data_IF_059157070855
#
_entry.id   IF_059157070855
#
_cell.length_a   1.000
_cell.length_b   1.000
_cell.length_c   1.000
_cell.angle_alpha   90.00
_cell.angle_beta   90.00
_cell.angle_gamma   90.00
#
_symmetry.space_group_name_H-M   'P 1'
#
loop_
_entity.id
_entity.type
_entity.pdbx_description
1 polymer ?
#
# COMPACT_ATOMS: atom_id res chain seq x y z
N UNK A 1 -16.85 -7.40 7.28
CA UNK A 1 -15.90 -6.32 8.15
C UNK A 1 -15.59 -4.95 7.23
N UNK A 2 -15.79 -4.20 7.58
CA UNK A 2 -15.65 -2.78 6.43
C UNK A 2 -14.02 -2.87 6.07
N UNK A 3 -14.07 -2.14 5.07
CA UNK A 3 -13.02 -2.17 4.67
C UNK A 3 -12.11 -0.57 5.58
N UNK A 4 -10.51 -0.93 5.62
CA UNK A 4 -10.22 0.18 6.84
C UNK A 4 -10.49 1.52 6.41
N UNK A 5 -10.69 2.48 6.59
CA UNK A 5 -10.84 3.97 6.72
C UNK A 5 -9.87 4.41 6.66
N UNK A 6 -8.51 3.94 7.59
CA UNK A 6 -7.06 5.28 7.26
C UNK A 6 -5.91 3.86 6.49
N UNK A 7 -5.15 3.97 6.56
CA UNK A 7 -3.96 3.18 6.44
C UNK A 7 -3.51 3.21 7.67
N UNK A 8 -3.70 4.16 8.62
CA UNK A 8 -3.29 4.30 10.53
C UNK A 8 -3.99 2.90 10.54
N UNK A 9 -5.04 2.48 10.79
CA UNK A 9 -6.02 1.13 10.81
C UNK A 9 -5.38 0.01 10.52
N UNK A 10 -4.90 -0.23 8.76
CA UNK A 10 -4.12 -1.09 8.50
C UNK A 10 -2.03 -1.10 9.23
N UNK A 11 -2.12 -0.54 9.24
CA UNK A 11 -0.84 -0.51 10.37
C UNK A 11 -1.35 -0.97 11.61
N UNK A 12 -1.97 -0.61 12.48
CA UNK A 12 -2.39 -1.47 13.96
C UNK A 12 -2.64 -2.89 14.17
N UNK A 13 -3.60 -2.75 12.95
CA UNK A 13 -3.45 -4.31 12.28
C UNK A 13 -2.21 -5.41 12.47
N UNK A 14 -1.16 -5.06 12.76
CA UNK A 14 -0.15 -5.55 11.60
C UNK A 14 0.38 -6.16 12.92
N UNK A 15 1.49 -7.12 13.04
CA UNK A 15 2.51 -7.18 13.96
C UNK A 15 3.73 -6.50 14.04
N UNK A 16 4.55 -6.09 15.46
CA UNK A 16 5.62 -4.93 15.65
C UNK A 16 6.55 -4.98 14.36
N UNK A 17 7.20 -5.92 13.49
CA UNK A 17 7.99 -6.03 12.74
C UNK A 17 7.62 -6.04 11.38
N UNK A 18 6.65 -6.17 11.17
CA UNK A 18 5.42 -5.90 9.72
C UNK A 18 5.35 -4.36 9.96
N UNK A 19 4.84 -4.04 10.91
CA UNK A 19 4.51 -2.49 10.99
C UNK A 19 5.35 -1.70 10.51
N UNK A 20 6.75 -2.62 11.21
CA UNK A 20 7.94 -1.12 10.90
C UNK A 20 8.11 -1.27 9.86
N UNK A 21 8.32 -2.43 9.16
CA UNK A 21 8.39 -2.27 7.59
C UNK A 21 7.58 -1.08 6.77
N UNK A 22 6.34 -1.87 6.57
CA UNK A 22 5.36 -0.82 6.10
C UNK A 22 5.43 0.72 6.40
N UNK A 23 5.74 0.84 7.96
CA UNK A 23 5.78 2.01 8.29
C UNK A 23 6.59 2.82 7.65
N UNK A 24 8.19 2.19 7.75
CA UNK A 24 9.09 2.68 7.15
C UNK A 24 8.68 3.14 5.75
N UNK A 25 8.44 2.36 4.23
CA UNK A 25 8.07 2.83 3.07
C UNK A 25 7.05 3.93 3.41
N UNK A 26 6.23 3.88 3.94
CA UNK A 26 4.94 5.18 4.19
C UNK A 26 5.72 6.45 4.46
N UNK A 27 6.23 6.47 5.62
CA UNK A 27 7.34 7.64 5.92
C UNK A 27 7.77 8.04 4.66
N UNK A 28 8.86 7.13 4.08
CA UNK A 28 9.68 7.63 3.18
C UNK A 28 8.90 8.15 2.22
N UNK A 29 7.93 7.55 1.57
CA UNK A 29 7.02 8.06 0.54
C UNK A 29 6.53 9.61 0.44
N UNK A 30 5.99 9.80 2.32
CA UNK A 30 5.91 11.44 2.61
C UNK A 30 6.31 12.04 2.85
N UNK A 31 7.79 11.78 3.03
CA UNK A 31 9.28 12.56 3.10
C UNK A 31 9.06 13.59 1.62
N UNK A 32 9.11 12.11 0.54
CA UNK A 32 9.12 12.28 -0.70
C UNK A 32 7.91 12.87 -1.55
N UNK A 33 7.22 13.72 -0.43
CA UNK A 33 5.98 14.53 -0.81
C UNK A 33 4.86 14.05 -1.71
N UNK A 34 4.39 12.40 -1.44
CA UNK A 34 3.87 11.31 -2.11
C UNK A 34 2.96 11.03 -1.00
N UNK A 35 1.72 11.02 -1.23
CA UNK A 35 1.18 10.75 -0.22
C UNK A 35 0.14 9.34 -0.34
N UNK A 36 0.57 7.88 -0.16
CA UNK A 36 0.15 6.81 -0.43
C UNK A 36 -1.57 6.95 0.01
N UNK A 37 -2.63 5.95 -0.93
CA UNK A 37 -3.40 6.03 -0.46
C UNK A 37 -3.98 4.55 0.26
N UNK A 38 -5.13 3.83 0.96
CA UNK A 38 -5.30 3.28 1.47
C UNK A 38 -4.88 1.34 0.80
N UNK A 39 -5.33 1.61 -0.37
CA UNK A 39 -5.13 0.67 -1.09
C UNK A 39 -3.98 -0.23 -1.49
N UNK A 40 -3.28 1.51 -1.84
CA UNK A 40 -1.48 1.30 -1.94
C UNK A 40 -0.72 0.69 -0.77
N UNK A 41 -1.19 0.98 0.32
CA UNK A 41 -0.64 0.83 1.67
C UNK A 41 -1.44 -0.85 2.19
N UNK A 42 -2.53 -1.53 1.70
CA UNK A 42 -3.08 -2.53 1.55
C UNK A 42 -2.34 -3.88 1.15
N UNK A 43 -1.46 -3.39 0.01
CA UNK A 43 -1.12 -4.15 -1.24
C UNK A 43 0.54 -4.12 -0.57
N UNK A 44 0.95 -2.95 0.01
CA UNK A 44 1.70 -3.25 0.29
C UNK A 44 2.27 -3.86 2.01
N UNK A 45 1.30 -3.60 2.23
CA UNK A 45 0.84 -4.37 3.95
C UNK A 45 0.75 -6.14 3.01
N UNK A 46 0.15 -6.75 2.62
CA UNK A 46 0.07 -8.15 1.84
C UNK A 46 1.34 -8.65 1.28
N UNK A 47 2.24 -7.67 0.60
CA UNK A 47 3.37 -8.15 0.69
C UNK A 47 3.87 -8.06 2.01
N UNK A 48 4.57 -7.24 2.91
CA UNK A 48 5.24 -7.46 4.20
C UNK A 48 4.40 -8.87 5.24
N UNK A 49 3.47 -9.54 4.96
CA UNK A 49 3.01 -10.56 5.75
C UNK A 49 3.18 -11.42 4.73
N UNK A 50 3.42 -11.75 3.56
CA UNK A 50 4.28 -12.39 2.56
C UNK A 50 2.64 -13.48 2.03
N UNK A 51 1.31 -12.85 2.18
CA UNK A 51 0.02 -12.97 1.74
C UNK A 51 0.25 -12.69 -0.23
N UNK A 52 1.34 -11.79 -0.81
CA UNK A 52 1.84 -11.86 -1.72
C UNK A 52 3.06 -11.90 -2.19
N UNK A 53 3.27 -12.42 -3.50
CA UNK A 53 4.73 -12.41 -3.71
C UNK A 53 5.39 -11.08 -4.46
N UNK A 54 6.64 -10.40 -4.50
CA UNK A 54 7.10 -9.48 -4.98
C UNK A 54 6.53 -9.16 -6.40
N UNK A 55 6.58 -10.46 -7.03
CA UNK A 55 6.30 -10.77 -8.59
C UNK A 55 4.65 -10.07 -8.41
N UNK A 56 4.22 -10.61 -7.57
CA UNK A 56 2.51 -10.06 -7.62
C UNK A 56 2.36 -8.86 -7.63
N UNK A 57 3.24 -8.22 -6.31
CA UNK A 57 3.33 -6.66 -5.80
C UNK A 57 3.60 -6.00 -7.33
N UNK A 58 4.76 -6.15 -7.97
CA UNK A 58 4.92 -5.51 -9.33
C UNK A 58 4.04 -5.52 -10.32
N UNK A 59 3.79 -6.56 -10.67
CA UNK A 59 2.20 -6.57 -11.41
C UNK A 59 0.90 -6.00 -11.09
N UNK A 60 0.76 -6.02 -9.86
CA UNK A 60 -0.55 -4.90 -9.42
C UNK A 60 -0.09 -3.21 -9.55
N UNK A 61 1.34 -3.23 -9.44
CA UNK A 61 1.49 -1.66 -9.21
C UNK A 61 1.57 -1.02 -11.23
N UNK A 62 2.12 -2.04 -11.77
CA UNK A 62 1.96 -2.20 -13.25
C UNK A 62 0.83 -2.34 -13.92
N UNK A 63 -0.60 -3.21 -13.24
CA UNK A 63 -1.53 -2.82 -13.65
C UNK A 63 -2.15 -0.87 -13.37
N UNK A 64 -2.07 -0.99 -11.96
CA UNK A 64 -2.95 0.28 -11.39
C UNK A 64 -1.96 1.50 -12.75
N UNK A 65 -0.56 2.01 -12.74
CA UNK A 65 0.32 2.67 -13.44
C UNK A 65 -0.30 2.89 -15.00
N UNK A 66 -0.64 1.55 -15.92
CA UNK A 66 -0.94 1.27 -16.95
C UNK A 66 -2.89 1.81 -17.09
N UNK A 67 -3.57 1.56 -16.10
CA UNK A 67 -4.48 2.29 -16.36
C UNK A 67 -4.66 3.35 -17.08
N UNK A 68 -5.57 3.71 -18.66
CA UNK A 68 -5.43 5.18 -18.67
C UNK A 68 -6.44 5.92 -18.19
N UNK A 69 -5.93 7.05 -17.91
CA UNK A 69 -7.06 8.01 -17.40
C UNK A 69 -7.94 8.18 -17.87
N UNK A 70 -8.90 7.83 -17.70
CA UNK A 70 -10.40 8.06 -18.30
C UNK A 70 -11.26 8.75 -17.24
N UNK A 71 -11.13 10.29 -18.14
CA UNK A 71 -12.27 10.95 -17.96
C UNK A 71 -11.96 12.00 -16.60
N UNK A 72 -11.76 12.97 -16.76
CA UNK A 72 -11.73 14.55 -16.25
C UNK A 72 -12.98 14.79 -17.52
N UNK A 73 -14.26 14.75 -17.39
CA UNK A 73 -15.81 15.12 -17.93
C UNK A 73 -16.23 15.81 -17.13
#
# INVERSE_FOLDING_TARGET
>A
MSAPDSFTEILAALPLEQRRRVSNAVASSMIEGDIPDVASVALLTDLAIGKITGEQYRAAILADTRAPTVANR
#
